data_IF_711030593677
#
_entry.id   IF_711030593677
#
_cell.length_a   1.000
_cell.length_b   1.000
_cell.length_c   1.000
_cell.angle_alpha   90.00
_cell.angle_beta   90.00
_cell.angle_gamma   90.00
#
_symmetry.space_group_name_H-M   'P 1'
#
loop_
_entity.id
_entity.type
_entity.pdbx_description
1 polymer ?
#
# COMPACT_ATOMS: atom_id res chain seq x y z
N UNK A 1 -3.50 -20.33 -38.89
CA UNK A 1 -3.49 -19.03 -38.96
C UNK A 1 -3.85 -18.71 -37.15
N UNK A 2 -2.28 -18.31 -37.06
CA UNK A 2 -2.56 -17.80 -34.91
C UNK A 2 -2.82 -16.32 -35.22
N UNK A 3 -4.21 -15.98 -34.78
CA UNK A 3 -4.33 -14.41 -34.67
C UNK A 3 -3.72 -14.15 -33.14
N UNK A 4 -2.94 -12.99 -33.25
CA UNK A 4 -2.45 -12.69 -31.69
C UNK A 4 -3.49 -12.06 -31.36
N UNK A 5 -4.06 -12.91 -30.16
CA UNK A 5 -4.78 -12.40 -29.62
C UNK A 5 -4.27 -11.31 -28.22
N UNK A 6 -4.68 -10.31 -28.17
CA UNK A 6 -4.02 -8.92 -27.29
C UNK A 6 -3.99 -9.83 -25.83
N UNK A 7 -2.42 -9.60 -24.83
CA UNK A 7 -2.89 -9.72 -23.54
C UNK A 7 -4.13 -9.23 -22.84
N UNK A 8 -4.66 -9.50 -21.61
CA UNK A 8 -5.59 -9.04 -21.12
C UNK A 8 -4.69 -7.56 -20.21
N UNK A 9 -4.33 -7.30 -20.18
CA UNK A 9 -3.76 -5.57 -19.99
C UNK A 9 -4.14 -5.21 -20.99
N UNK A 10 -4.01 -5.62 -22.40
CA UNK A 10 -4.09 -4.80 -23.69
C UNK A 10 -5.49 -4.65 -23.79
N UNK A 11 -6.22 -5.95 -23.91
CA UNK A 11 -7.60 -5.50 -24.01
C UNK A 11 -8.35 -4.94 -22.70
N UNK A 12 -8.01 -4.38 -21.50
CA UNK A 12 -8.31 -3.63 -20.64
C UNK A 12 -8.04 -2.79 -20.76
N UNK A 13 -6.88 -2.47 -21.63
CA UNK A 13 -6.67 -0.74 -21.85
C UNK A 13 -7.76 -0.24 -22.84
N UNK A 14 -7.84 -0.78 -23.70
CA UNK A 14 -9.10 -0.46 -24.65
C UNK A 14 -10.72 -0.72 -24.30
N UNK A 15 -10.88 -1.04 -23.35
CA UNK A 15 -11.70 -1.62 -21.91
C UNK A 15 -11.65 -0.11 -21.64
N UNK A 16 -10.57 0.57 -20.78
CA UNK A 16 -10.69 1.48 -20.06
C UNK A 16 -10.69 3.05 -20.51
N UNK A 17 -9.98 2.66 -21.80
CA UNK A 17 -10.54 3.82 -22.54
C UNK A 17 -11.84 3.93 -23.51
N UNK A 18 -12.67 3.29 -23.82
CA UNK A 18 -14.34 3.14 -24.33
C UNK A 18 -14.88 3.66 -22.47
N UNK A 19 -14.75 3.14 -21.65
CA UNK A 19 -15.71 3.14 -20.74
C UNK A 19 -15.15 4.53 -19.73
N UNK A 20 -13.77 5.21 -19.74
CA UNK A 20 -13.41 6.51 -19.00
C UNK A 20 -14.09 7.94 -18.87
N UNK A 21 -14.67 7.66 -20.46
CA UNK A 21 -15.64 8.97 -20.42
C UNK A 21 -17.13 8.85 -20.44
N UNK A 22 -17.15 7.72 -19.85
CA UNK A 22 -19.15 7.39 -20.10
C UNK A 22 -19.97 8.14 -18.19
N UNK A 23 -20.52 8.87 -19.18
CA UNK A 23 -21.57 9.90 -17.99
C UNK A 23 -22.84 9.29 -18.03
N UNK A 24 -23.05 8.27 -18.41
CA UNK A 24 -24.23 7.95 -18.67
C UNK A 24 -25.44 7.41 -17.63
N UNK A 25 -26.93 7.35 -17.52
CA UNK A 25 -27.50 7.08 -16.38
C UNK A 25 -28.25 6.42 -16.53
N UNK A 26 -28.14 4.81 -17.30
CA UNK A 26 -29.36 4.01 -17.47
C UNK A 26 -28.39 2.45 -17.41
N UNK A 27 -29.69 1.56 -16.30
CA UNK A 27 -28.92 0.64 -15.75
C UNK A 27 -28.89 -0.39 -17.24
N UNK A 28 -29.07 -0.25 -18.13
CA UNK A 28 -29.16 -0.86 -18.96
C UNK A 28 -27.54 -1.31 -19.80
N UNK A 29 -26.54 -0.05 -18.84
CA UNK A 29 -24.91 -0.16 -19.82
C UNK A 29 -24.46 -0.85 -18.62
N UNK A 30 -24.83 -0.92 -17.47
CA UNK A 30 -24.04 -2.16 -16.50
C UNK A 30 -23.79 -3.50 -17.02
N UNK A 31 -25.04 -4.22 -17.29
CA UNK A 31 -24.95 -5.44 -18.08
C UNK A 31 -23.58 -5.28 -19.17
N UNK A 32 -23.61 -4.50 -20.19
CA UNK A 32 -22.91 -4.29 -21.41
C UNK A 32 -21.29 -4.47 -20.71
N UNK A 33 -21.45 -3.14 -19.56
CA UNK A 33 -19.86 -3.12 -18.83
C UNK A 33 -19.06 -4.71 -18.68
N UNK A 34 -20.10 -5.16 -17.80
CA UNK A 34 -20.02 -6.59 -17.01
C UNK A 34 -19.50 -7.50 -18.09
N UNK A 35 -20.48 -7.85 -19.31
CA UNK A 35 -20.22 -8.43 -20.22
C UNK A 35 -19.03 -8.29 -20.78
N UNK A 36 -18.44 -7.13 -21.42
CA UNK A 36 -17.67 -6.43 -21.88
C UNK A 36 -15.90 -7.10 -20.85
N UNK A 37 -16.35 -6.53 -20.05
CA UNK A 37 -14.83 -7.58 -18.45
C UNK A 37 -14.79 -8.90 -18.75
N UNK A 38 -16.29 -9.31 -18.71
CA UNK A 38 -16.30 -10.98 -17.95
C UNK A 38 -15.69 -11.64 -19.46
N UNK A 39 -15.78 -10.81 -20.67
CA UNK A 39 -15.20 -11.62 -21.94
C UNK A 39 -13.62 -11.50 -21.83
N UNK A 40 -13.04 -10.14 -21.69
CA UNK A 40 -11.76 -10.16 -21.54
C UNK A 40 -11.45 -10.93 -20.30
N UNK A 41 -11.71 -11.52 -19.36
CA UNK A 41 -11.54 -12.57 -18.49
C UNK A 41 -11.84 -14.02 -19.08
N UNK A 42 -12.16 -14.18 -19.91
CA UNK A 42 -13.05 -15.73 -20.28
C UNK A 42 -13.46 -16.64 -19.22
N UNK A 43 -14.53 -15.35 -18.83
CA UNK A 43 -15.13 -15.40 -17.29
C UNK A 43 -15.47 -17.22 -16.87
N UNK A 44 -15.62 -18.11 -16.27
CA UNK A 44 -16.26 -18.84 -15.96
C UNK A 44 -17.84 -18.86 -15.47
N UNK A 45 -18.73 -19.46 -15.65
CA UNK A 45 -20.18 -19.45 -15.42
C UNK A 45 -20.57 -20.67 -14.15
N UNK A 46 -20.40 -20.98 -13.76
CA UNK A 46 -20.42 -22.15 -12.58
C UNK A 46 -22.58 -21.65 -12.61
N UNK A 47 -23.04 -23.35 -12.16
CA UNK A 47 -24.29 -23.28 -12.51
C UNK A 47 -25.06 -22.47 -10.97
N UNK A 48 -26.05 -21.28 -11.58
CA UNK A 48 -26.52 -20.93 -9.96
C UNK A 48 -26.40 -19.18 -10.23
N UNK A 49 -24.80 -18.88 -11.54
CA UNK A 49 -24.66 -17.16 -11.93
C UNK A 49 -26.23 -17.04 -11.78
N UNK A 50 -26.16 -15.75 -11.54
CA UNK A 50 -27.11 -14.56 -11.40
C UNK A 50 -26.37 -13.58 -12.02
N UNK A 51 -27.08 -12.66 -13.20
CA UNK A 51 -27.31 -11.57 -13.28
C UNK A 51 -28.57 -10.67 -13.25
N UNK A 52 -28.24 -9.07 -13.12
CA UNK A 52 -29.66 -8.41 -13.04
C UNK A 52 -31.30 -8.23 -12.90
N UNK A 53 -31.69 -9.34 -13.76
CA UNK A 53 -33.29 -10.11 -13.64
C UNK A 53 -33.48 -11.08 -12.57
N UNK A 54 -32.81 -11.54 -11.39
CA UNK A 54 -33.08 -12.69 -10.38
C UNK A 54 -33.41 -11.84 -9.00
N UNK A 55 -34.51 -11.22 -8.60
CA UNK A 55 -34.86 -10.65 -7.23
C UNK A 55 -34.68 -11.96 -6.47
N UNK A 56 -33.85 -11.36 -5.31
CA UNK A 56 -33.40 -12.05 -4.18
C UNK A 56 -34.17 -11.83 -3.32
N UNK A 57 -35.17 -12.86 -2.62
CA UNK A 57 -35.81 -12.69 -1.03
C UNK A 57 -35.09 -12.60 -0.13
N UNK A 58 -35.17 -11.42 0.21
CA UNK A 58 -34.20 -10.84 1.59
C UNK A 58 -35.09 -10.92 2.74
N UNK A 59 -34.66 -11.48 3.84
CA UNK A 59 -35.33 -11.65 5.40
C UNK A 59 -35.29 -10.25 5.86
N UNK A 60 -35.91 -9.20 6.19
CA UNK A 60 -35.75 -7.79 6.71
C UNK A 60 -36.58 -8.14 7.92
N UNK A 61 -35.64 -7.46 9.10
CA UNK A 61 -36.13 -7.16 10.58
C UNK A 61 -36.95 -6.16 10.35
N UNK A 62 -38.55 -6.63 11.00
CA UNK A 62 -39.55 -5.64 10.95
C UNK A 62 -39.18 -4.32 11.21
N UNK A 63 -38.98 -2.88 10.87
CA UNK A 63 -39.04 -1.59 11.11
C UNK A 63 -40.13 -1.44 12.41
N UNK A 64 -39.17 -1.77 13.72
CA UNK A 64 -39.72 -0.77 14.72
C UNK A 64 -41.16 0.61 14.93
N UNK A 65 -42.21 0.51 14.16
CA UNK A 65 -43.38 1.34 14.24
C UNK A 65 -43.88 0.38 15.43
N UNK A 66 -43.99 1.75 16.81
CA UNK A 66 -45.04 1.18 17.91
C UNK A 66 -46.25 0.35 17.54
N UNK A 67 -46.55 -0.58 17.93
CA UNK A 67 -47.31 -1.31 19.13
C UNK A 67 -47.50 -2.58 19.52
N UNK A 68 -47.94 -2.32 20.85
CA UNK A 68 -48.41 -3.84 21.70
C UNK A 68 -47.86 -5.08 21.37
N UNK A 69 -46.91 -5.20 22.68
CA UNK A 69 -45.72 -6.42 22.47
C UNK A 69 -46.46 -8.36 22.80
N UNK A 70 -47.64 -8.24 22.88
CA UNK A 70 -48.60 -9.44 23.13
C UNK A 70 -49.30 -10.37 22.20
N UNK A 71 -49.04 -9.80 20.94
CA UNK A 71 -49.67 -10.72 19.89
C UNK A 71 -49.13 -10.47 18.61
N UNK A 72 -47.84 -10.44 18.48
CA UNK A 72 -46.84 -9.88 16.86
C UNK A 72 -46.79 -11.22 16.51
N UNK A 73 -47.52 -11.88 15.87
CA UNK A 73 -47.45 -13.24 14.83
C UNK A 73 -45.66 -12.30 14.46
N UNK A 74 -44.57 -12.99 14.20
CA UNK A 74 -43.13 -12.59 13.02
C UNK A 74 -43.80 -12.89 11.71
N UNK A 75 -44.53 -11.41 11.38
CA UNK A 75 -44.58 -11.38 10.01
C UNK A 75 -43.30 -10.89 9.58
N UNK A 76 -42.77 -12.23 8.67
CA UNK A 76 -41.53 -12.17 8.10
C UNK A 76 -41.56 -11.43 6.55
N UNK A 77 -41.06 -9.99 6.94
CA UNK A 77 -41.37 -9.01 4.94
C UNK A 77 -40.07 -9.56 4.35
N UNK A 78 -40.22 -9.99 2.91
CA UNK A 78 -39.80 -9.95 2.27
C UNK A 78 -39.20 -8.81 1.02
N UNK A 79 -38.36 -8.08 1.27
CA UNK A 79 -37.95 -7.28 0.05
C UNK A 79 -37.25 -8.14 -1.08
N UNK A 80 -37.48 -7.53 -2.08
CA UNK A 80 -37.16 -8.14 -3.13
C UNK A 80 -35.80 -6.81 -3.69
N UNK A 81 -34.57 -7.40 -3.51
CA UNK A 81 -33.12 -7.18 -3.38
C UNK A 81 -32.94 -7.28 -5.04
N UNK A 82 -32.56 -6.40 -5.58
CA UNK A 82 -31.56 -6.67 -6.80
C UNK A 82 -30.15 -6.22 -6.88
N UNK A 83 -29.99 -8.03 -7.39
CA UNK A 83 -28.18 -7.68 -7.84
C UNK A 83 -27.56 -7.81 -8.76
N UNK A 84 -26.62 -7.02 -9.11
CA UNK A 84 -26.10 -7.07 -10.40
C UNK A 84 -25.42 -7.92 -11.06
N UNK A 85 -24.47 -8.76 -10.47
CA UNK A 85 -23.87 -10.15 -10.85
C UNK A 85 -23.75 -10.78 -9.60
N UNK A 86 -23.75 -11.89 -9.54
CA UNK A 86 -23.72 -13.11 -8.41
C UNK A 86 -22.52 -14.25 -9.58
N UNK A 87 -21.55 -14.79 -8.98
CA UNK A 87 -21.21 -15.74 -9.79
C UNK A 87 -21.04 -16.55 -8.31
N UNK A 88 -21.42 -18.26 -7.99
CA UNK A 88 -21.42 -18.57 -7.06
C UNK A 88 -20.30 -19.19 -6.19
N UNK A 89 -19.99 -19.05 -4.88
CA UNK A 89 -18.66 -19.13 -4.62
C UNK A 89 -16.97 -18.16 -4.63
N UNK A 90 -17.40 -17.37 -6.08
CA UNK A 90 -16.76 -16.33 -6.30
C UNK A 90 -16.80 -15.54 -6.05
N UNK A 91 -17.63 -14.37 -6.72
CA UNK A 91 -17.88 -12.76 -6.18
C UNK A 91 -19.72 -12.59 -5.86
N UNK A 92 -20.00 -11.74 -4.96
CA UNK A 92 -20.83 -10.98 -5.50
C UNK A 92 -20.39 -9.49 -6.25
N UNK A 93 -21.36 -8.88 -6.99
CA UNK A 93 -20.83 -7.53 -7.88
C UNK A 93 -22.05 -6.51 -7.75
N UNK A 94 -21.88 -5.64 -7.08
CA UNK A 94 -22.70 -4.03 -7.09
C UNK A 94 -22.14 -3.20 -8.13
N UNK A 95 -22.89 -2.74 -8.90
CA UNK A 95 -23.01 -1.33 -9.74
C UNK A 95 -23.78 -0.08 -8.74
N UNK A 96 -22.89 0.65 -9.13
CA UNK A 96 -23.43 1.99 -9.05
C UNK A 96 -23.28 3.24 -10.29
N UNK A 97 -23.57 4.46 -10.61
CA UNK A 97 -24.18 5.18 -11.63
C UNK A 97 -22.83 5.64 -11.44
N UNK A 98 -22.01 6.19 -12.50
CA UNK A 98 -20.61 6.98 -12.76
C UNK A 98 -20.65 8.49 -12.14
N UNK A 99 -21.55 9.00 -11.60
CA UNK A 99 -22.19 9.83 -10.64
C UNK A 99 -21.58 9.97 -9.01
N UNK A 100 -21.83 8.20 -8.70
CA UNK A 100 -21.59 8.30 -7.43
C UNK A 100 -20.20 8.39 -6.71
N UNK A 101 -19.92 9.22 -5.75
CA UNK A 101 -18.88 9.38 -5.54
C UNK A 101 -17.87 9.41 -4.44
N UNK A 102 -18.89 8.12 -3.61
CA UNK A 102 -18.56 7.86 -2.72
C UNK A 102 -19.35 6.28 -2.82
N UNK A 103 -18.53 5.42 -2.99
CA UNK A 103 -18.92 3.84 -2.84
C UNK A 103 -19.25 3.36 -1.51
N UNK A 104 -18.55 3.66 -0.71
CA UNK A 104 -18.43 3.22 0.88
C UNK A 104 -19.78 3.11 1.24
N UNK A 105 -20.71 3.98 0.78
CA UNK A 105 -21.75 3.77 1.42
C UNK A 105 -23.11 2.63 0.99
N UNK A 106 -22.75 1.61 -0.21
CA UNK A 106 -23.06 0.79 -0.60
C UNK A 106 -21.84 -0.12 0.24
N UNK A 107 -21.45 -0.44 0.82
CA UNK A 107 -20.70 -1.24 1.79
C UNK A 107 -21.55 -2.32 1.95
N UNK A 108 -22.48 -1.82 2.95
CA UNK A 108 -23.40 -2.43 3.83
C UNK A 108 -24.20 -3.10 3.10
N UNK A 109 -24.80 -2.51 1.97
CA UNK A 109 -25.60 -3.41 0.98
C UNK A 109 -25.37 -4.58 0.46
N UNK A 110 -23.49 -4.52 0.14
CA UNK A 110 -22.84 -5.80 -0.77
C UNK A 110 -22.72 -6.81 0.55
N UNK A 111 -22.12 -6.02 1.70
CA UNK A 111 -22.27 -7.16 2.70
C UNK A 111 -23.61 -8.09 3.25
N UNK A 112 -24.48 -7.34 3.02
CA UNK A 112 -26.00 -7.98 3.38
C UNK A 112 -25.97 -9.23 2.21
N UNK A 113 -25.80 -8.64 0.93
CA UNK A 113 -25.44 -9.93 -0.13
C UNK A 113 -24.39 -11.29 0.19
N UNK A 114 -23.52 -10.81 0.69
CA UNK A 114 -22.48 -11.86 0.82
C UNK A 114 -22.50 -12.09 2.44
N UNK A 115 -23.09 -11.60 3.16
CA UNK A 115 -23.79 -12.54 5.01
C UNK A 115 -24.62 -14.05 4.07
N UNK A 116 -25.21 -13.66 2.80
CA UNK A 116 -26.12 -14.89 2.67
C UNK A 116 -25.67 -15.66 1.71
N UNK A 117 -25.24 -15.33 0.63
CA UNK A 117 -24.30 -16.20 0.22
C UNK A 117 -22.75 -16.36 -0.24
N UNK A 118 -22.41 -16.09 1.25
CA UNK A 118 -21.04 -16.54 1.52
C UNK A 118 -19.93 -16.72 0.01
N UNK A 119 -20.07 -15.45 -0.70
CA UNK A 119 -19.19 -15.43 -2.15
C UNK A 119 -17.40 -15.10 -1.38
N UNK A 120 -16.56 -15.49 -1.96
CA UNK A 120 -14.82 -15.16 -1.77
C UNK A 120 -14.71 -13.86 -2.15
N UNK A 121 -15.15 -13.63 -2.76
CA UNK A 121 -15.16 -12.12 -2.83
C UNK A 121 -16.24 -10.61 -3.08
N UNK A 122 -16.26 -9.45 -2.74
CA UNK A 122 -17.54 -8.70 -2.47
C UNK A 122 -16.53 -7.51 -3.36
N UNK A 123 -17.36 -7.19 -4.93
CA UNK A 123 -17.05 -5.69 -5.74
C UNK A 123 -17.95 -4.78 -5.51
N UNK A 124 -17.75 -3.50 -5.68
CA UNK A 124 -18.17 -2.81 -5.63
C UNK A 124 -17.44 -1.97 -7.02
N UNK A 125 -18.20 -1.11 -8.09
CA UNK A 125 -18.13 -0.82 -8.98
C UNK A 125 -19.14 0.39 -9.49
N UNK A 126 -18.29 1.68 -9.92
CA UNK A 126 -19.36 2.87 -10.74
C UNK A 126 -19.04 3.39 -11.78
N UNK A 127 -18.27 2.30 -12.96
CA UNK A 127 -17.78 2.21 -13.92
C UNK A 127 -16.56 3.39 -14.33
N UNK A 128 -16.08 3.72 -12.91
CA UNK A 128 -15.22 4.48 -12.89
C UNK A 128 -14.01 4.11 -12.02
N UNK A 129 -14.47 3.79 -10.76
CA UNK A 129 -13.59 2.68 -9.55
C UNK A 129 -13.55 1.33 -9.55
N UNK A 130 -12.78 0.77 -8.88
CA UNK A 130 -13.07 -0.87 -8.43
C UNK A 130 -12.56 -0.86 -7.11
N UNK A 131 -14.18 -1.28 -6.21
CA UNK A 131 -13.53 -1.49 -5.12
C UNK A 131 -13.65 -2.83 -4.79
N UNK A 132 -12.72 -3.72 -4.49
CA UNK A 132 -12.42 -5.35 -4.14
C UNK A 132 -12.44 -5.69 -2.61
N UNK A 133 -13.15 -6.64 -2.34
CA UNK A 133 -12.90 -7.33 -0.69
C UNK A 133 -12.64 -8.68 -1.04
N UNK A 134 -11.75 -9.41 -0.34
CA UNK A 134 -11.09 -10.57 -0.20
C UNK A 134 -11.74 -10.77 1.48
N UNK A 135 -12.68 -11.92 0.93
CA UNK A 135 -13.84 -12.19 2.20
C UNK A 135 -13.03 -13.31 3.13
N UNK A 136 -13.10 -13.49 4.18
CA UNK A 136 -12.60 -14.40 5.23
C UNK A 136 -14.08 -15.85 5.84
N UNK A 137 -14.25 -16.56 6.07
CA UNK A 137 -15.19 -16.99 5.99
C UNK A 137 -15.85 -16.57 7.53
N UNK A 138 -15.60 -16.15 8.56
CA UNK A 138 -15.89 -15.77 9.63
C UNK A 138 -16.90 -14.42 9.66
N UNK A 139 -16.46 -13.26 9.36
CA UNK A 139 -16.90 -11.66 9.47
C UNK A 139 -17.24 -11.01 7.90
N UNK A 140 -16.62 -11.31 6.64
CA UNK A 140 -16.88 -10.75 5.91
C UNK A 140 -15.40 -9.48 5.94
N UNK A 141 -15.40 -8.96 4.72
CA UNK A 141 -14.44 -7.49 5.19
C UNK A 141 -15.04 -6.17 5.15
N UNK A 142 -14.71 -5.49 6.34
CA UNK A 142 -15.42 -4.30 6.45
C UNK A 142 -14.13 -3.01 5.47
N UNK A 143 -13.20 -3.34 4.77
CA UNK A 143 -12.41 -2.07 4.08
C UNK A 143 -11.68 -3.19 2.81
N UNK A 144 -12.08 -2.50 1.44
CA UNK A 144 -11.85 -3.04 0.48
C UNK A 144 -10.27 -3.57 0.49
N UNK A 145 -9.63 -5.08 -0.34
CA UNK A 145 -8.14 -5.22 -0.08
C UNK A 145 -7.31 -4.52 -1.12
N UNK A 146 -8.32 -4.03 -2.49
CA UNK A 146 -7.65 -3.29 -3.39
C UNK A 146 -8.65 -1.72 -4.06
N UNK A 147 -8.09 -0.65 -3.95
CA UNK A 147 -9.19 -0.10 -4.80
C UNK A 147 -8.17 0.18 -5.74
N UNK A 148 -8.71 0.60 -7.14
CA UNK A 148 -8.24 1.39 -8.44
C UNK A 148 -9.85 1.81 -8.90
N UNK A 149 -8.81 2.76 -10.15
CA UNK A 149 -9.79 3.54 -11.15
C UNK A 149 -9.54 2.86 -11.86
N UNK A 150 -10.57 3.23 -13.20
CA UNK A 150 -10.42 2.39 -14.35
C UNK A 150 -9.36 2.98 -15.58
N UNK A 151 -8.86 3.44 -15.21
CA UNK A 151 -7.43 4.15 -15.90
C UNK A 151 -6.26 2.92 -15.28
N UNK A 152 -6.23 3.03 -14.53
CA UNK A 152 -4.83 1.42 -13.57
C UNK A 152 -5.66 0.58 -13.84
N UNK A 153 -7.15 0.22 -14.02
CA UNK A 153 -7.68 -1.10 -14.73
C UNK A 153 -6.58 -2.29 -14.79
N UNK A 154 -6.07 -1.62 -16.40
CA UNK A 154 -5.00 -3.03 -17.33
C UNK A 154 -4.02 -2.84 -16.07
N UNK A 155 -3.61 -2.32 -15.14
CA UNK A 155 -2.35 -2.24 -14.29
C UNK A 155 -2.76 -3.01 -13.07
N UNK A 156 -4.17 -3.38 -12.79
CA UNK A 156 -4.51 -4.14 -11.86
C UNK A 156 -5.32 -5.53 -12.44
N UNK A 157 -4.68 -6.38 -13.84
CA UNK A 157 -5.23 -6.85 -14.45
C UNK A 157 -5.79 -8.29 -13.42
N UNK A 158 -4.66 -8.48 -12.56
CA UNK A 158 -4.02 -9.76 -11.70
C UNK A 158 -5.23 -10.08 -10.27
N UNK A 159 -5.88 -8.52 -10.54
CA UNK A 159 -6.62 -8.67 -9.18
C UNK A 159 -8.04 -8.96 -9.78
N UNK A 160 -8.79 -9.15 -10.54
CA UNK A 160 -9.71 -9.74 -11.46
C UNK A 160 -9.58 -11.42 -12.04
N UNK A 161 -8.42 -11.40 -11.45
CA UNK A 161 -8.21 -13.12 -12.00
C UNK A 161 -8.93 -14.45 -11.60
N UNK A 162 -9.64 -14.12 -10.52
CA UNK A 162 -11.12 -14.55 -9.58
C UNK A 162 -11.94 -14.67 -10.72
N UNK A 163 -12.40 -13.78 -11.56
CA UNK A 163 -13.31 -14.01 -12.96
C UNK A 163 -13.17 -15.40 -13.82
N UNK A 164 -11.97 -15.23 -13.40
CA UNK A 164 -11.56 -16.91 -14.58
C UNK A 164 -11.40 -18.19 -13.96
N UNK A 165 -11.52 -17.71 -12.70
CA UNK A 165 -11.04 -19.00 -11.52
C UNK A 165 -9.29 -19.35 -10.82
N UNK A 166 -8.82 -18.20 -11.27
CA UNK A 166 -7.49 -18.09 -10.98
C UNK A 166 -7.14 -17.24 -9.45
N UNK A 167 -5.82 -17.33 -9.45
CA UNK A 167 -5.71 -17.05 -7.71
C UNK A 167 -5.41 -15.37 -7.99
N UNK A 168 -6.43 -14.39 -7.67
CA UNK A 168 -6.05 -13.07 -7.55
C UNK A 168 -4.90 -12.91 -6.88
N UNK A 169 -4.06 -11.63 -7.36
CA UNK A 169 -2.97 -11.33 -7.25
C UNK A 169 -3.46 -9.73 -6.75
N UNK A 170 -3.46 -8.89 -5.40
CA UNK A 170 -3.43 -7.80 -5.16
C UNK A 170 -2.59 -7.01 -5.27
N UNK A 171 -1.70 -7.03 -5.83
CA UNK A 171 -0.76 -5.45 -5.65
C UNK A 171 -1.21 -4.42 -4.65
N UNK A 172 -0.31 -4.04 -4.04
CA UNK A 172 -0.53 -2.97 -3.24
C UNK A 172 -0.09 -1.90 -3.61
N UNK A 173 -0.57 -0.76 -3.79
CA UNK A 173 -0.75 0.20 -4.57
C UNK A 173 1.24 0.64 -4.22
N UNK A 174 1.38 0.59 -2.89
CA UNK A 174 2.46 0.74 -2.30
C UNK A 174 4.00 -0.15 -3.06
N UNK A 175 3.70 -1.47 -3.28
CA UNK A 175 4.55 -2.40 -3.85
C UNK A 175 4.54 -2.06 -5.69
N UNK A 176 4.03 -1.54 -5.97
CA UNK A 176 3.80 -1.09 -7.72
C UNK A 176 4.67 0.31 -8.06
N UNK A 177 4.50 1.40 -7.02
CA UNK A 177 4.94 2.28 -6.97
C UNK A 177 6.28 2.09 -6.09
N UNK A 178 6.60 1.51 -5.58
CA UNK A 178 8.28 0.85 -5.42
C UNK A 178 8.69 0.52 -6.33
N UNK A 179 8.18 -0.45 -7.01
CA UNK A 179 8.86 -0.98 -7.99
C UNK A 179 9.19 -0.76 -9.64
N UNK A 180 8.15 0.56 -9.75
CA UNK A 180 8.27 1.69 -10.70
C UNK A 180 9.38 2.57 -10.37
N UNK A 181 9.43 2.81 -9.52
CA UNK A 181 10.50 3.59 -8.76
C UNK A 181 12.22 3.23 -8.69
N UNK A 182 11.83 1.59 -8.63
CA UNK A 182 12.83 0.98 -8.02
C UNK A 182 13.69 1.23 -9.61
N UNK A 183 12.79 0.69 -10.86
CA UNK A 183 13.52 0.60 -11.85
C UNK A 183 13.66 2.19 -12.81
N UNK A 184 13.14 2.73 -12.57
CA UNK A 184 13.57 4.26 -12.68
C UNK A 184 14.84 4.43 -12.21
N UNK A 185 15.17 4.46 -10.99
CA UNK A 185 16.26 5.16 -10.27
C UNK A 185 17.18 3.89 -10.67
N UNK A 186 16.88 2.75 -10.37
CA UNK A 186 18.42 1.65 -11.12
C UNK A 186 19.00 2.08 -12.54
N UNK A 187 17.94 2.30 -13.41
CA UNK A 187 18.31 2.44 -14.88
C UNK A 187 19.10 3.89 -14.58
N UNK A 188 18.80 4.97 -14.26
CA UNK A 188 19.52 6.07 -13.64
C UNK A 188 20.95 5.84 -12.97
N UNK A 189 21.05 5.01 -12.08
CA UNK A 189 22.46 4.55 -11.40
C UNK A 189 23.15 4.11 -12.59
N UNK A 190 22.64 2.84 -13.52
CA UNK A 190 23.46 2.51 -14.33
C UNK A 190 24.15 3.24 -15.24
N UNK A 191 23.16 3.98 -16.09
CA UNK A 191 23.40 5.39 -16.85
C UNK A 191 24.57 5.91 -16.26
N UNK A 192 24.36 6.20 -15.09
CA UNK A 192 25.36 7.26 -14.52
C UNK A 192 26.79 6.54 -14.22
N UNK A 193 26.83 5.52 -14.42
CA UNK A 193 27.60 5.11 -13.98
C UNK A 193 28.61 4.41 -15.34
N UNK A 194 27.84 4.66 -15.61
CA UNK A 194 28.55 3.72 -17.33
C UNK A 194 28.62 4.67 -18.53
N UNK A 195 28.54 6.14 -18.05
CA UNK A 195 28.24 7.16 -19.15
C UNK A 195 29.66 7.90 -19.48
N UNK A 196 29.77 8.01 -20.44
CA UNK A 196 31.54 8.26 -21.32
C UNK A 196 32.63 8.84 -20.68
N UNK A 197 33.90 7.52 -20.52
CA UNK A 197 35.03 8.15 -20.90
C UNK A 197 35.95 7.40 -19.95
N UNK A 198 35.56 5.57 -19.05
CA UNK A 198 36.14 4.71 -18.73
C UNK A 198 37.05 5.10 -16.86
N UNK A 199 36.08 6.37 -16.59
CA UNK A 199 36.25 6.70 -14.81
C UNK A 199 34.60 6.86 -14.63
N UNK A 200 33.96 5.81 -14.74
CA UNK A 200 32.67 5.97 -14.44
C UNK A 200 33.15 6.67 -12.80
N UNK A 201 31.56 7.42 -12.34
CA UNK A 201 31.67 8.13 -11.54
C UNK A 201 31.62 6.69 -10.00
N UNK A 202 32.00 6.97 -9.04
CA UNK A 202 31.99 5.84 -7.81
C UNK A 202 30.65 5.08 -7.61
N UNK A 203 30.30 4.24 -7.76
CA UNK A 203 28.75 3.68 -7.69
C UNK A 203 28.32 3.72 -6.39
N UNK A 204 29.23 3.47 -5.42
CA UNK A 204 28.71 4.08 -4.10
C UNK A 204 27.91 5.61 -4.10
N UNK A 205 28.48 6.45 -4.53
CA UNK A 205 28.15 7.86 -4.45
C UNK A 205 27.28 8.12 -5.18
N UNK A 206 26.57 7.28 -6.33
CA UNK A 206 25.45 7.47 -7.21
C UNK A 206 24.25 6.75 -6.29
N UNK A 207 25.04 6.11 -5.85
CA UNK A 207 23.75 5.18 -4.60
C UNK A 207 23.46 5.52 -3.44
N UNK A 208 24.41 6.62 -2.85
CA UNK A 208 24.22 7.38 -1.96
C UNK A 208 23.47 8.51 -2.44
N UNK A 209 23.61 8.70 -3.54
CA UNK A 209 22.96 10.22 -4.23
C UNK A 209 21.48 10.00 -4.58
N UNK A 210 21.27 8.55 -5.02
CA UNK A 210 20.18 8.22 -5.00
C UNK A 210 19.04 7.73 -3.66
N UNK A 211 19.66 7.35 -2.32
CA UNK A 211 18.96 7.25 -1.60
C UNK A 211 19.14 8.92 -0.86
N UNK A 212 19.84 9.93 -1.20
CA UNK A 212 19.44 10.94 -0.35
C UNK A 212 18.00 11.50 -1.28
N UNK A 213 17.74 11.16 -2.64
CA UNK A 213 16.25 11.91 -3.37
C UNK A 213 15.69 10.93 -3.02
N UNK A 214 15.65 9.83 -2.68
CA UNK A 214 14.32 9.02 -2.33
C UNK A 214 14.05 9.01 -1.21
N UNK A 215 14.91 9.60 0.05
CA UNK A 215 14.37 10.10 1.36
C UNK A 215 13.68 11.25 1.41
N UNK A 216 14.17 12.58 0.24
CA UNK A 216 14.31 13.57 0.26
C UNK A 216 12.49 13.50 -0.33
N UNK A 217 12.35 12.77 -1.50
CA UNK A 217 11.11 12.61 -2.04
C UNK A 217 9.84 12.36 -1.03
N UNK A 218 10.26 11.45 -0.28
CA UNK A 218 9.70 10.23 0.95
C UNK A 218 9.24 11.19 1.91
N UNK A 219 9.78 12.13 2.31
CA UNK A 219 9.95 13.29 3.38
C UNK A 219 9.09 14.83 3.37
N UNK A 220 8.97 14.77 1.68
CA UNK A 220 8.08 16.29 0.72
C UNK A 220 6.44 15.25 0.86
N UNK A 221 6.46 14.07 0.79
CA UNK A 221 4.92 13.72 1.16
C UNK A 221 4.55 13.37 1.97
N UNK A 222 4.96 12.81 2.81
CA UNK A 222 4.87 12.88 4.04
C UNK A 222 4.92 13.41 5.64
N UNK A 223 4.53 14.73 4.92
CA UNK A 223 4.86 16.26 5.94
C UNK A 223 6.06 16.46 6.31
N UNK A 224 7.21 15.48 6.52
CA UNK A 224 8.27 15.38 7.14
C UNK A 224 9.14 16.70 7.01
N UNK A 225 8.99 17.03 5.16
CA UNK A 225 9.50 18.30 5.13
C UNK A 225 8.53 19.08 4.47
N UNK A 226 8.74 20.77 4.23
CA UNK A 226 7.99 21.30 3.00
C UNK A 226 7.15 20.47 1.94
N UNK A 227 6.23 20.96 1.90
CA UNK A 227 5.81 19.86 0.89
C UNK A 227 6.55 20.67 -0.81
N UNK A 228 7.04 19.73 -1.25
CA UNK A 228 7.51 20.05 -2.49
C UNK A 228 8.88 20.71 -2.65
N UNK A 229 9.10 21.14 -1.40
CA UNK A 229 11.01 21.29 -1.07
C UNK A 229 11.86 20.97 -2.10
N UNK A 230 11.69 19.36 -2.39
CA UNK A 230 12.78 18.94 -3.02
C UNK A 230 12.11 18.83 -4.81
N UNK A 231 10.97 18.82 -5.17
CA UNK A 231 10.77 18.78 -6.08
C UNK A 231 11.58 20.34 -6.95
N UNK A 232 11.25 21.48 -6.13
CA UNK A 232 11.25 22.68 -6.54
C UNK A 232 12.79 22.58 -7.14
N UNK A 233 14.04 21.86 -5.63
CA UNK A 233 15.27 22.06 -5.91
C UNK A 233 15.85 21.13 -7.48
N UNK A 234 14.98 20.08 -7.67
CA UNK A 234 14.90 19.26 -9.11
C UNK A 234 14.98 20.07 -9.97
N UNK A 235 13.62 20.89 -10.31
CA UNK A 235 12.80 22.05 -11.32
C UNK A 235 13.87 23.02 -11.65
N UNK A 236 14.52 23.46 -10.44
CA UNK A 236 15.72 24.52 -10.58
C UNK A 236 16.78 24.51 -10.64
N UNK A 237 17.35 22.92 -11.22
CA UNK A 237 18.53 21.84 -11.52
C UNK A 237 18.55 21.64 -12.65
N UNK A 238 17.05 21.16 -13.17
CA UNK A 238 16.58 21.32 -14.24
C UNK A 238 16.64 22.05 -15.43
N UNK A 239 16.49 23.28 -15.17
CA UNK A 239 16.78 24.51 -15.71
C UNK A 239 18.09 25.41 -15.68
N UNK A 240 18.76 25.05 -14.69
CA UNK A 240 20.17 25.48 -14.65
C UNK A 240 21.32 24.54 -15.22
N UNK A 241 20.71 23.03 -15.91
CA UNK A 241 21.19 22.01 -16.37
C UNK A 241 22.22 21.50 -15.25
N UNK A 242 22.18 21.38 -14.14
CA UNK A 242 23.16 20.80 -12.69
C UNK A 242 22.82 20.97 -11.57
N UNK A 243 23.60 19.83 -10.86
CA UNK A 243 22.81 20.15 -9.57
C UNK A 243 23.19 20.43 -7.91
N UNK A 244 23.74 21.78 -8.34
CA UNK A 244 24.10 22.90 -7.81
C UNK A 244 22.61 23.06 -6.73
N UNK A 245 21.30 23.21 -6.87
CA UNK A 245 20.01 23.93 -6.22
C UNK A 245 20.24 22.92 -5.19
N UNK A 246 19.92 21.42 -5.70
CA UNK A 246 19.89 19.86 -4.94
C UNK A 246 21.03 19.70 -3.72
N UNK A 247 22.38 20.35 -4.40
CA UNK A 247 23.11 20.05 -3.54
C UNK A 247 23.01 21.23 -2.26
N UNK A 248 22.65 22.42 -2.64
CA UNK A 248 22.58 23.43 -1.40
C UNK A 248 21.27 23.17 -0.69
N UNK A 249 20.67 22.76 -1.00
CA UNK A 249 19.34 21.54 0.06
C UNK A 249 20.07 20.72 0.67
N UNK A 250 20.78 19.51 -0.05
CA UNK A 250 21.36 18.93 0.82
C UNK A 250 22.51 19.15 2.04
N UNK A 251 23.01 19.99 1.93
CA UNK A 251 23.84 20.98 2.41
C UNK A 251 23.01 21.64 3.86
N UNK A 252 21.84 22.44 3.49
CA UNK A 252 20.81 22.55 4.76
C UNK A 252 20.46 21.63 5.36
N UNK A 253 19.74 20.40 4.90
CA UNK A 253 19.41 19.32 5.81
C UNK A 253 20.15 18.58 6.58
N UNK A 254 21.19 19.07 5.94
CA UNK A 254 22.95 18.13 7.03
C UNK A 254 23.35 19.57 8.02
N UNK A 255 22.94 20.60 7.82
CA UNK A 255 23.40 21.96 9.12
C UNK A 255 22.51 21.25 10.41
N UNK A 256 23.03 21.24 11.41
CA UNK A 256 22.43 21.10 12.99
C UNK A 256 21.73 22.45 13.17
N UNK A 257 20.87 22.83 13.79
CA UNK A 257 20.15 24.30 13.94
C UNK A 257 21.14 24.64 15.24
N UNK A 258 22.11 25.20 15.24
CA UNK A 258 22.78 26.42 15.63
C UNK A 258 22.38 27.30 15.89
N UNK A 259 22.35 27.98 17.20
CA UNK A 259 22.40 29.48 17.45
C UNK A 259 21.82 30.44 16.01
N UNK A 260 20.08 30.17 15.72
CA UNK A 260 19.11 30.92 15.41
C UNK A 260 19.52 31.69 13.96
N UNK A 261 20.89 30.65 13.05
CA UNK A 261 20.84 30.56 11.80
C UNK A 261 19.92 29.65 10.91
N UNK A 262 18.34 29.65 11.11
CA UNK A 262 17.47 28.85 10.63
C UNK A 262 17.44 28.90 9.13
N UNK A 263 17.40 27.83 8.35
CA UNK A 263 17.01 27.99 6.93
C UNK A 263 15.61 27.17 7.30
N UNK A 264 14.69 28.47 7.24
CA UNK A 264 13.49 27.98 7.83
C UNK A 264 12.37 27.01 6.99
N UNK A 265 12.97 26.75 5.67
CA UNK A 265 12.46 25.84 4.35
C UNK A 265 13.30 24.62 4.19
N UNK A 266 14.21 24.31 5.14
CA UNK A 266 14.67 22.87 4.95
C UNK A 266 15.21 22.21 6.60
N UNK A 267 14.28 21.38 7.01
CA UNK A 267 14.41 20.90 8.52
C UNK A 267 15.53 20.11 8.82
N UNK A 268 16.32 20.34 9.54
CA UNK A 268 17.89 19.24 9.93
C UNK A 268 17.42 17.85 10.11
N UNK A 269 18.25 16.83 8.98
CA UNK A 269 18.51 15.79 8.98
C UNK A 269 19.69 15.51 9.82
N UNK A 270 19.19 14.49 11.23
CA UNK A 270 19.99 13.71 11.44
C UNK A 270 20.99 12.72 10.98
N UNK A 271 22.38 12.09 11.45
CA UNK A 271 22.84 11.24 11.04
C UNK A 271 23.87 11.42 10.10
N UNK A 272 23.97 9.79 9.08
CA UNK A 272 25.19 10.47 8.18
C UNK A 272 24.34 10.56 6.70
N UNK A 273 23.15 10.54 6.47
CA UNK A 273 22.60 10.55 5.37
C UNK A 273 22.87 11.79 4.17
N UNK A 274 23.10 13.19 4.87
CA UNK A 274 23.16 14.33 4.39
C UNK A 274 24.59 14.75 4.50
N UNK A 275 25.78 14.20 5.04
CA UNK A 275 27.00 14.23 5.12
C UNK A 275 28.01 15.13 3.87
N UNK A 276 28.02 16.29 4.54
CA UNK A 276 28.91 17.03 4.14
C UNK A 276 30.31 16.93 2.99
N UNK A 277 30.72 16.22 3.63
CA UNK A 277 31.92 14.99 3.03
C UNK A 277 32.09 14.35 2.01
N UNK A 278 31.15 14.26 1.40
CA UNK A 278 31.29 13.18 0.17
C UNK A 278 30.96 14.52 -0.94
N UNK A 279 32.06 13.58 -2.36
CA UNK A 279 32.09 14.11 -3.85
C UNK A 279 31.01 14.61 -4.28
N UNK A 280 30.12 15.94 -4.88
CA UNK A 280 29.34 15.65 -5.91
C UNK A 280 29.25 15.05 -6.47
N UNK A 281 28.33 14.62 -7.44
CA UNK A 281 27.78 13.76 -8.33
C UNK A 281 27.45 14.62 -9.62
N UNK A 282 27.91 14.02 -11.17
CA UNK A 282 26.98 15.24 -12.12
C UNK A 282 26.15 14.00 -12.82
N UNK A 283 24.90 15.14 -13.11
CA UNK A 283 24.29 14.47 -13.61
C UNK A 283 23.92 15.19 -15.35
N UNK A 284 23.26 14.18 -16.25
CA UNK A 284 23.05 14.81 -17.34
C UNK A 284 21.46 15.70 -17.28
N UNK A 285 21.25 16.81 -18.11
CA UNK A 285 19.95 17.40 -18.14
C UNK A 285 18.73 16.42 -18.12
N UNK A 286 18.95 15.21 -19.17
CA UNK A 286 18.12 14.42 -19.17
C UNK A 286 17.97 13.20 -17.78
N UNK A 287 18.95 12.94 -16.94
CA UNK A 287 19.16 11.99 -15.87
C UNK A 287 18.12 13.03 -14.61
N UNK A 288 18.74 14.60 -14.53
CA UNK A 288 18.22 15.30 -13.93
C UNK A 288 16.08 15.29 -14.00
N UNK A 289 15.69 15.20 -15.51
CA UNK A 289 14.31 15.53 -15.65
C UNK A 289 14.07 13.94 -14.80
N UNK A 290 14.50 12.73 -14.86
CA UNK A 290 13.84 11.66 -14.69
C UNK A 290 13.87 11.82 -13.24
N UNK A 291 14.69 12.20 -12.28
CA UNK A 291 14.52 12.23 -11.08
C UNK A 291 13.30 13.39 -10.79
N UNK A 292 13.16 14.85 -11.18
CA UNK A 292 11.99 15.26 -11.62
C UNK A 292 10.85 15.06 -11.70
N UNK A 293 11.00 14.34 -12.63
CA UNK A 293 9.48 13.75 -13.10
C UNK A 293 8.93 12.30 -11.51
N UNK A 294 10.08 12.08 -11.56
CA UNK A 294 10.12 10.56 -10.09
C UNK A 294 9.17 11.34 -9.12
N UNK A 295 9.77 12.54 -8.59
CA UNK A 295 9.39 13.50 -6.98
C UNK A 295 7.99 13.83 -8.24
N UNK A 296 8.00 14.71 -8.99
CA UNK A 296 6.33 15.12 -9.59
C UNK A 296 5.39 14.12 -9.72
N UNK A 297 5.64 12.93 -11.06
CA UNK A 297 4.15 12.35 -11.38
C UNK A 297 4.21 11.22 -10.14
N UNK A 298 4.77 10.91 -8.75
CA UNK A 298 4.70 9.70 -8.04
C UNK A 298 4.19 10.36 -6.29
N UNK A 299 3.39 9.21 -5.59
CA UNK A 299 3.04 9.49 -4.56
C UNK A 299 4.33 8.67 -3.71
N UNK A 300 4.92 9.42 -2.73
CA UNK A 300 5.66 8.43 -2.24
C UNK A 300 5.61 8.47 -0.98
N UNK A 301 4.23 8.54 -0.41
CA UNK A 301 3.63 8.68 1.26
C UNK A 301 3.27 6.97 1.25
N UNK A 302 3.16 6.15 -0.15
CA UNK A 302 2.74 4.82 -0.40
C UNK A 302 4.37 3.88 -0.49
N UNK A 303 5.35 4.70 -0.69
CA UNK A 303 6.79 4.06 -0.71
C UNK A 303 7.09 3.05 -0.02
N UNK A 304 7.46 1.56 -0.05
CA UNK A 304 7.37 1.26 1.01
C UNK A 304 9.15 0.38 1.22
N UNK A 305 9.79 0.41 2.41
CA UNK A 305 11.32 0.56 2.38
C UNK A 305 12.10 -0.64 1.82
N UNK A 306 11.26 -1.28 1.34
CA UNK A 306 11.77 -2.34 0.43
C UNK A 306 12.37 -1.72 -1.15
N UNK A 307 11.91 -0.62 -1.15
CA UNK A 307 12.16 -0.14 -2.59
C UNK A 307 13.83 0.27 -2.48
N UNK A 308 14.36 0.12 -1.30
CA UNK A 308 15.92 0.75 -1.76
C UNK A 308 16.80 -0.96 -1.80
N UNK A 309 16.38 -1.85 -1.29
CA UNK A 309 16.51 -3.18 -2.11
C UNK A 309 16.24 -3.28 -3.70
N UNK A 310 15.26 -3.03 -3.86
CA UNK A 310 14.96 -3.12 -5.28
C UNK A 310 15.43 -1.80 -6.50
N UNK A 311 15.46 -0.83 -5.64
CA UNK A 311 16.52 0.00 -6.37
C UNK A 311 18.35 -0.53 -6.53
N UNK A 312 18.82 -1.21 -5.25
CA UNK A 312 20.06 -1.78 -5.64
C UNK A 312 20.54 -2.69 -6.61
N UNK A 313 19.64 -3.35 -6.25
CA UNK A 313 19.12 -4.81 -7.19
C UNK A 313 19.15 -4.27 -8.75
N UNK A 314 18.66 -3.55 -8.93
CA UNK A 314 18.04 -2.53 -10.23
C UNK A 314 19.54 -1.77 -10.79
N UNK A 315 20.30 -1.60 -9.65
CA UNK A 315 21.78 -0.63 -10.16
C UNK A 315 22.51 -1.55 -9.98
N UNK A 316 22.57 -3.15 -9.99
CA UNK A 316 23.30 -4.15 -10.31
C UNK A 316 23.80 -4.46 -11.87
N UNK A 317 24.74 -4.95 -12.29
CA UNK A 317 24.73 -5.25 -13.55
C UNK A 317 24.66 -7.02 -13.46
N UNK A 318 24.10 -7.37 -14.23
CA UNK A 318 23.33 -9.23 -14.22
C UNK A 318 24.49 -9.94 -13.46
N UNK A 319 25.58 -10.02 -14.11
CA UNK A 319 27.10 -10.77 -13.28
C UNK A 319 26.97 -10.41 -11.71
N UNK A 320 27.05 -9.15 -11.13
CA UNK A 320 27.68 -8.42 -9.91
C UNK A 320 26.22 -8.77 -8.85
N UNK A 321 24.75 -9.32 -9.72
CA UNK A 321 24.24 -9.84 -8.41
C UNK A 321 23.68 -11.07 -8.04
N UNK A 322 24.76 -11.88 -9.09
CA UNK A 322 24.99 -13.42 -9.01
C UNK A 322 26.10 -13.20 -7.82
N UNK A 323 27.01 -12.63 -8.23
CA UNK A 323 28.13 -12.92 -7.21
C UNK A 323 27.96 -12.30 -6.08
N UNK A 324 27.63 -11.32 -5.67
CA UNK A 324 26.57 -10.27 -4.33
C UNK A 324 25.63 -11.80 -3.80
N UNK A 325 25.06 -12.15 -4.38
CA UNK A 325 23.65 -13.21 -3.82
C UNK A 325 22.69 -12.28 -3.99
N UNK A 326 22.49 -10.99 -4.53
CA UNK A 326 21.51 -9.79 -4.07
C UNK A 326 20.08 -10.05 -4.35
N UNK A 327 19.56 -11.66 -4.12
CA UNK A 327 18.49 -11.71 -4.35
C UNK A 327 17.43 -11.11 -3.31
N UNK A 328 16.23 -10.51 -3.43
CA UNK A 328 15.71 -9.70 -2.48
C UNK A 328 14.88 -10.51 -1.54
N UNK A 329 14.95 -10.95 -0.54
CA UNK A 329 14.18 -12.15 0.37
C UNK A 329 13.03 -11.00 1.08
N UNK A 330 11.81 -11.80 0.34
CA UNK A 330 10.54 -11.28 0.81
C UNK A 330 9.54 -11.21 2.27
N UNK A 331 9.27 -10.21 2.29
CA UNK A 331 8.43 -10.60 3.47
C UNK A 331 7.61 -11.90 3.94
N UNK A 332 6.98 -12.40 3.40
CA UNK A 332 6.55 -13.59 3.34
C UNK A 332 7.81 -14.21 3.99
N UNK A 333 9.04 -14.63 3.71
CA UNK A 333 10.09 -15.43 4.21
C UNK A 333 10.54 -14.91 5.69
N UNK A 334 10.71 -13.35 5.35
CA UNK A 334 11.24 -12.90 6.41
C UNK A 334 10.44 -13.29 7.48
N UNK A 335 9.08 -12.95 7.63
CA UNK A 335 8.35 -13.40 8.21
C UNK A 335 8.13 -15.17 9.24
N UNK A 336 8.51 -15.70 8.31
CA UNK A 336 8.71 -17.26 8.50
C UNK A 336 9.42 -17.42 9.77
N UNK A 337 10.86 -16.39 9.22
CA UNK A 337 11.95 -16.32 10.58
C UNK A 337 11.15 -15.31 11.77
N UNK A 338 11.08 -14.07 11.58
CA UNK A 338 10.66 -13.02 12.74
C UNK A 338 9.60 -13.88 13.37
N UNK A 339 8.49 -14.39 12.79
CA UNK A 339 7.42 -14.55 13.92
C UNK A 339 7.97 -15.72 15.10
N UNK A 340 8.16 -16.71 14.78
CA UNK A 340 8.50 -17.65 15.92
C UNK A 340 9.69 -17.27 16.94
N UNK A 341 10.76 -16.42 16.35
CA UNK A 341 11.94 -15.76 16.42
C UNK A 341 11.65 -14.54 18.08
N UNK A 342 10.57 -13.58 17.22
CA UNK A 342 10.77 -12.37 17.76
C UNK A 342 8.99 -11.84 18.03
N UNK A 343 7.83 -11.92 17.30
CA UNK A 343 6.22 -12.18 17.78
C UNK A 343 6.10 -12.94 18.69
N UNK A 344 6.16 -14.39 18.19
CA UNK A 344 5.57 -15.40 19.18
C UNK A 344 6.01 -15.45 20.85
N UNK A 345 7.15 -15.22 20.67
CA UNK A 345 7.90 -14.75 22.19
C UNK A 345 7.57 -13.25 23.12
N UNK A 346 7.02 -12.47 22.33
CA UNK A 346 7.21 -11.20 22.93
C UNK A 346 5.25 -11.27 22.82
N UNK A 347 4.27 -11.70 22.28
CA UNK A 347 3.14 -11.68 22.22
C UNK A 347 2.65 -12.76 23.47
N UNK A 348 3.40 -13.68 23.96
CA UNK A 348 3.45 -14.50 24.98
C UNK A 348 3.78 -13.42 26.26
N UNK A 349 4.85 -12.63 26.43
CA UNK A 349 5.33 -11.86 27.62
C UNK A 349 4.33 -10.95 27.96
N UNK A 350 3.84 -10.22 26.57
CA UNK A 350 2.32 -9.24 26.81
C UNK A 350 1.13 -9.91 27.14
N UNK A 351 0.72 -10.84 26.83
CA UNK A 351 -0.31 -11.84 27.19
C UNK A 351 0.06 -11.94 28.65
N UNK A 352 1.07 -12.58 29.27
CA UNK A 352 0.88 -13.10 30.35
C UNK A 352 1.10 -12.03 31.34
N UNK A 353 1.75 -10.35 30.80
CA UNK A 353 1.82 -9.47 31.78
C UNK A 353 -0.01 -8.79 32.12
N UNK A 354 0.17 -9.02 33.69
CA UNK A 354 -1.88 -9.26 33.96
C UNK A 354 -1.37 -7.52 34.72
N UNK A 355 -0.28 -7.49 35.59
CA UNK A 355 -0.75 -6.12 36.31
C UNK A 355 0.45 -4.55 35.49
N UNK A 356 0.13 -3.66 35.88
CA UNK A 356 0.61 -2.40 35.61
C UNK A 356 2.36 -2.35 35.59
N UNK A 357 2.98 -3.32 36.46
CA UNK A 357 4.31 -3.35 36.52
C UNK A 357 4.85 -4.25 35.83
N UNK A 358 4.57 -5.41 35.96
CA UNK A 358 4.57 -6.53 34.48
C UNK A 358 4.71 -5.86 33.30
N UNK A 359 3.37 -5.11 32.96
CA UNK A 359 3.74 -4.98 32.01
C UNK A 359 4.75 -3.47 31.09
N UNK A 360 5.03 -3.00 32.44
CA UNK A 360 6.05 -1.88 32.30
C UNK A 360 7.55 -3.06 32.12
N UNK A 361 7.72 -4.12 33.10
CA UNK A 361 8.59 -4.52 32.88
C UNK A 361 9.13 -5.15 31.32
N UNK A 362 7.82 -5.42 30.75
CA UNK A 362 8.07 -6.08 29.84
C UNK A 362 8.31 -4.74 28.36
N UNK A 363 8.08 -3.92 28.72
CA UNK A 363 8.46 -2.79 28.18
C UNK A 363 9.43 -2.73 28.14
N UNK A 364 9.77 -2.31 29.07
CA UNK A 364 11.54 -2.26 29.47
C UNK A 364 12.55 -3.17 28.26
N UNK A 365 12.01 -4.58 28.87
CA UNK A 365 12.75 -5.32 28.11
C UNK A 365 12.86 -5.40 26.62
N UNK A 366 11.77 -5.27 26.01
CA UNK A 366 11.15 -4.54 24.70
C UNK A 366 12.48 -3.57 24.28
N UNK A 367 12.84 -2.47 25.32
CA UNK A 367 13.43 -1.39 24.79
C UNK A 367 14.81 -1.56 24.57
N UNK A 368 15.08 -2.80 25.53
CA UNK A 368 16.78 -3.03 25.65
C UNK A 368 17.24 -3.88 24.55
N UNK A 369 16.12 -5.13 23.99
CA UNK A 369 16.12 -5.77 22.50
C UNK A 369 16.74 -5.60 21.56
N UNK A 370 17.84 -6.05 21.34
CA UNK A 370 18.41 -5.91 20.26
C UNK A 370 18.46 -7.03 18.93
N UNK A 371 18.73 -6.57 18.02
CA UNK A 371 18.54 -7.60 16.83
C UNK A 371 19.80 -7.20 15.86
N UNK A 372 20.61 -8.31 15.61
CA UNK A 372 22.02 -8.31 14.89
C UNK A 372 21.53 -9.12 13.45
N UNK A 373 21.69 -8.47 12.73
CA UNK A 373 21.82 -9.06 10.96
C UNK A 373 23.11 -8.98 10.44
N UNK A 374 23.78 -9.79 10.38
CA UNK A 374 25.86 -9.75 10.00
C UNK A 374 25.71 -9.72 8.51
N UNK A 375 24.37 -9.91 7.51
CA UNK A 375 24.65 -9.57 6.66
C UNK A 375 23.12 -9.14 6.17
N UNK A 376 22.84 -7.66 6.53
CA UNK A 376 21.77 -7.50 6.23
C UNK A 376 21.78 -6.92 4.79
N UNK A 377 22.79 -6.86 4.08
CA UNK A 377 22.31 -5.89 2.79
C UNK A 377 21.88 -4.68 2.68
N UNK A 378 20.59 -4.65 2.04
CA UNK A 378 19.28 -3.62 1.64
C UNK A 378 18.62 -3.33 3.29
N UNK A 379 19.21 -4.41 4.32
CA UNK A 379 18.69 -3.95 5.82
C UNK A 379 16.95 -4.55 5.97
N UNK A 380 16.44 -4.88 4.54
CA UNK A 380 14.48 -5.93 4.59
C UNK A 380 14.91 -6.30 5.85
N UNK A 381 15.68 -7.28 6.63
CA UNK A 381 14.86 -8.22 7.35
C UNK A 381 15.14 -7.11 8.75
N UNK A 382 15.80 -6.44 9.33
CA UNK A 382 15.96 -5.29 10.10
C UNK A 382 14.92 -4.91 10.08
N UNK A 383 14.83 -3.99 8.86
CA UNK A 383 13.52 -3.22 8.74
C UNK A 383 11.80 -3.80 9.18
N UNK A 384 11.59 -4.77 8.39
CA UNK A 384 10.46 -6.28 9.13
C UNK A 384 10.91 -6.28 10.14
N UNK A 385 11.61 -6.65 11.47
CA UNK A 385 11.76 -6.55 12.83
C UNK A 385 11.19 -5.59 13.36
N UNK A 386 11.76 -3.86 12.81
CA UNK A 386 11.37 -3.22 13.34
C UNK A 386 10.10 -2.23 13.20
N UNK A 387 9.03 -2.54 12.34
CA UNK A 387 8.13 -2.55 11.84
C UNK A 387 7.28 -3.64 12.84
N UNK A 388 7.70 -4.75 12.90
CA UNK A 388 6.63 -5.90 13.66
C UNK A 388 6.87 -5.52 15.17
N UNK A 389 7.94 -4.75 15.84
CA UNK A 389 8.20 -4.05 16.68
C UNK A 389 7.57 -3.21 17.54
N UNK A 390 7.24 -2.42 16.61
CA UNK A 390 6.48 -0.93 16.47
C UNK A 390 4.75 -1.14 16.40
N UNK A 391 4.69 -2.73 15.99
CA UNK A 391 3.15 -3.42 16.15
C UNK A 391 2.95 -3.92 17.41
N UNK A 392 4.31 -4.28 18.12
CA UNK A 392 4.11 -4.61 19.55
C UNK A 392 4.07 -4.07 20.64
N UNK A 393 4.86 -2.92 20.21
CA UNK A 393 4.79 -1.61 21.04
C UNK A 393 3.15 -1.27 21.16
N UNK A 394 2.18 -0.75 19.98
CA UNK A 394 0.61 -0.75 19.96
C UNK A 394 0.24 -1.86 21.01
N UNK A 395 0.65 -2.72 20.71
CA UNK A 395 -0.04 -3.94 21.44
C UNK A 395 0.37 -4.04 23.42
N UNK A 396 1.48 -3.70 23.24
CA UNK A 396 1.77 -3.86 25.00
C UNK A 396 1.18 -2.43 25.37
N UNK A 397 1.00 -1.03 24.78
CA UNK A 397 0.08 0.33 25.31
C UNK A 397 -1.45 -0.40 25.40
N UNK A 398 -2.15 -1.13 24.64
CA UNK A 398 -3.66 -1.59 24.48
C UNK A 398 -3.50 -2.45 25.79
N UNK A 399 -2.17 -3.26 26.40
CA UNK A 399 -2.24 -4.23 26.90
C UNK A 399 -1.87 -3.52 28.60
N UNK A 400 -1.40 -2.27 28.72
CA UNK A 400 -1.05 -1.43 29.63
C UNK A 400 -2.40 -0.75 30.34
N UNK A 401 -3.53 -0.39 29.15
CA UNK A 401 -4.41 0.43 29.21
C UNK A 401 -5.40 -0.75 30.24
N UNK A 402 -5.40 -1.81 29.46
CA UNK A 402 -6.41 -3.34 29.64
C UNK A 402 -6.22 -3.31 31.20
N UNK A 403 -4.53 -3.33 31.89
CA UNK A 403 -4.03 -3.98 33.40
C UNK A 403 -4.64 -2.47 34.15
N UNK A 404 -3.99 -1.53 33.62
CA UNK A 404 -4.82 -0.21 34.37
C UNK A 404 -6.72 -0.83 34.80
N UNK A 405 -7.07 -0.40 34.00
CA UNK A 405 -8.54 -0.47 34.04
C UNK A 405 -9.10 -1.82 35.17
N UNK A 406 -8.36 -2.64 35.18
CA UNK A 406 -8.30 -3.79 36.12
C UNK A 406 -7.94 -3.93 37.32
N UNK A 407 -6.83 -3.36 37.20
CA UNK A 407 -6.04 -3.10 38.65
C UNK A 407 -6.94 -1.91 39.81
N UNK A 408 -7.82 -1.33 38.58
CA UNK A 408 -9.30 -0.87 39.41
C UNK A 408 -8.90 0.65 40.13
N UNK A 409 -9.72 1.41 40.51
CA UNK A 409 -10.35 2.00 41.29
C UNK A 409 -9.81 2.62 42.83
N UNK A 410 -8.53 2.53 42.82
CA UNK A 410 -7.64 2.52 43.31
C UNK A 410 -5.80 3.96 43.07
N UNK A 411 -6.45 4.98 42.77
CA UNK A 411 -5.74 5.82 42.71
C UNK A 411 -4.36 5.07 41.92
N UNK A 412 -3.76 5.26 41.16
CA UNK A 412 -2.08 5.26 40.92
C UNK A 412 -2.71 6.05 39.11
N UNK A 413 -2.11 7.53 39.44
CA UNK A 413 -1.73 8.36 38.25
C UNK A 413 -0.17 7.41 37.94
N UNK A 414 0.06 6.61 37.16
CA UNK A 414 1.26 6.01 36.49
C UNK A 414 1.45 6.65 34.99
N UNK A 415 2.23 7.76 34.37
CA UNK A 415 2.09 8.17 33.35
C UNK A 415 2.19 6.30 32.37
N UNK A 416 1.98 6.79 31.15
CA UNK A 416 1.97 5.38 29.97
C UNK A 416 3.70 5.83 30.00
N UNK A 417 3.98 4.43 29.42
CA UNK A 417 5.96 4.62 29.25
C UNK A 417 5.97 5.80 28.10
N UNK A 418 7.27 5.87 28.09
CA UNK A 418 7.25 7.07 27.59
C UNK A 418 7.64 6.56 25.76
N UNK A 419 6.81 7.02 24.76
CA UNK A 419 7.19 7.02 23.46
C UNK A 419 8.52 7.36 23.07
N UNK A 420 8.66 6.29 22.74
CA UNK A 420 10.28 5.94 22.20
C UNK A 420 10.38 6.60 20.87
#
# INVERSE_FOLDING_TARGET
MYRNRATIPEQLMSFARKWRRFGGREQMEAQTFLGELLDIYDAHYPPGTLFEQHTVRVKHAPKKKNQNLLFAVDEVEYTAERMDMYIPKVCVWEMKGPEETDLGRHHEQVLRYWARMRPRYMVLCNFKEFWIYDTDEENGQNRPKVRFTIDELPEYADALLFLRGEVSHFPQRAERVTREMASRLGQLVREATHGNGGKGVDRERITKFALECVFAMFAEDTDLFPRGLFSRSLEEAGRAGSLGPVYDLFEDLGRPDTEGKVNRLAPYVNGSLYDRRQARITLSPEHIEVLHSAARDFDWRDVRPEIFGSIFEQALDPADRHELGAHFTREEDILKVVTPTVLVPWRRKIRAAKLPKDVEKVAEEMRLFHVLDPACGCGNFLYVVYREMKRLESVIKEQWHWAQRRAGARKWAIPPPPQG
#
